data_IF_191377994662
#
_entry.id   IF_191377994662
#
_cell.length_a   1.000
_cell.length_b   1.000
_cell.length_c   1.000
_cell.angle_alpha   90.00
_cell.angle_beta   90.00
_cell.angle_gamma   90.00
#
_symmetry.space_group_name_H-M   'P 1'
#
loop_
_entity.id
_entity.type
_entity.pdbx_description
1 polymer ?
#
# COMPACT_ATOMS: atom_id res chain seq x y z
N UNK A 1 -6.81 -6.68 20.14
CA UNK A 1 -6.35 -7.33 18.45
C UNK A 1 -6.59 -6.60 18.08
N UNK A 2 -5.23 -6.26 16.91
CA UNK A 2 -5.83 -5.56 15.77
C UNK A 2 -6.53 -6.25 14.57
N UNK A 3 -7.28 -4.91 13.55
CA UNK A 3 -7.88 -6.46 12.92
C UNK A 3 -7.27 -6.83 11.90
N UNK A 4 -7.91 -7.57 11.32
CA UNK A 4 -7.30 -8.65 9.72
C UNK A 4 -7.06 -7.18 8.76
N UNK A 5 -7.75 -6.05 8.48
CA UNK A 5 -7.73 -5.04 7.91
C UNK A 5 -6.45 -4.38 8.07
N UNK A 6 -5.70 -3.91 9.51
CA UNK A 6 -4.93 -3.39 10.09
C UNK A 6 -3.46 -4.24 9.62
N UNK A 7 -3.55 -5.01 10.00
CA UNK A 7 -2.06 -5.94 9.65
C UNK A 7 -1.86 -5.64 7.91
N UNK A 8 -2.86 -5.85 7.40
CA UNK A 8 -2.47 -6.13 5.98
C UNK A 8 -2.05 -4.63 5.67
N UNK A 9 -2.74 -3.43 6.24
CA UNK A 9 -2.12 -2.08 5.52
C UNK A 9 -0.62 -1.70 6.07
N UNK A 10 -0.31 -2.25 7.80
CA UNK A 10 0.83 -2.56 8.10
C UNK A 10 1.70 -3.04 7.15
N UNK A 11 1.79 -4.31 6.81
CA UNK A 11 2.50 -5.03 5.83
C UNK A 11 2.22 -3.92 4.73
N UNK A 12 1.74 -3.52 3.88
CA UNK A 12 1.16 -2.98 2.76
C UNK A 12 2.20 -1.76 3.11
N UNK A 13 2.24 -0.83 3.97
CA UNK A 13 3.28 0.24 4.40
C UNK A 13 4.82 -0.05 4.59
N UNK A 14 4.96 -0.90 5.40
CA UNK A 14 6.12 -1.65 5.65
C UNK A 14 6.90 -2.16 4.59
N UNK A 15 6.28 -3.07 3.62
CA UNK A 15 6.92 -3.65 2.58
C UNK A 15 7.42 -2.42 1.34
N UNK A 16 5.88 -1.32 1.16
CA UNK A 16 6.75 -0.10 0.41
C UNK A 16 7.91 0.60 1.05
N UNK A 17 7.50 0.94 2.12
CA UNK A 17 8.83 1.66 3.01
C UNK A 17 10.44 0.95 2.90
N UNK A 18 10.06 -0.76 3.37
CA UNK A 18 11.59 -1.12 2.74
C UNK A 18 11.93 -1.40 1.41
N UNK A 19 10.86 -1.75 0.69
CA UNK A 19 11.95 -1.75 -1.01
C UNK A 19 11.15 -0.79 -1.84
N UNK A 20 10.60 0.09 -1.78
CA UNK A 20 10.46 0.71 -2.89
C UNK A 20 9.00 0.19 -3.68
N UNK A 21 8.32 -0.79 -3.71
CA UNK A 21 8.32 -1.80 -4.84
C UNK A 21 6.14 -2.17 -3.97
N UNK A 22 5.74 -1.84 -5.53
CA UNK A 22 4.51 -2.61 -4.88
C UNK A 22 3.77 -4.07 -5.67
N UNK A 23 4.95 -4.51 -6.60
CA UNK A 23 4.95 -6.54 -6.40
C UNK A 23 5.27 -7.08 -5.40
N UNK A 24 4.68 -7.78 -4.15
CA UNK A 24 4.58 -8.59 -3.02
C UNK A 24 5.47 -9.60 -3.03
N UNK A 25 6.97 -9.54 -2.41
CA UNK A 25 7.53 -10.27 -2.52
C UNK A 25 7.42 -11.67 -1.86
N UNK A 26 6.80 -13.05 -2.14
CA UNK A 26 6.76 -13.76 -1.40
C UNK A 26 7.40 -14.25 -0.04
N UNK A 27 8.53 -13.99 -0.09
CA UNK A 27 9.39 -14.46 0.78
C UNK A 27 9.13 -13.15 2.31
N UNK A 28 9.08 -11.77 1.85
CA UNK A 28 8.80 -11.11 2.82
C UNK A 28 7.76 -10.80 3.32
N UNK A 29 6.44 -11.51 2.75
CA UNK A 29 5.23 -11.96 3.66
C UNK A 29 5.03 -12.74 4.28
N UNK A 30 5.82 -13.75 4.00
CA UNK A 30 5.76 -15.34 4.56
C UNK A 30 6.58 -14.45 5.85
N UNK A 31 7.69 -14.15 6.12
CA UNK A 31 8.23 -13.56 7.08
C UNK A 31 7.65 -12.38 8.06
N UNK A 32 7.17 -11.36 7.41
CA UNK A 32 5.76 -10.68 7.94
C UNK A 32 5.34 -11.89 8.75
N UNK A 33 4.29 -12.06 8.10
CA UNK A 33 2.83 -13.24 8.70
C UNK A 33 3.18 -14.31 9.74
N UNK A 34 4.86 -14.51 10.20
CA UNK A 34 5.30 -15.10 10.97
C UNK A 34 5.16 -14.34 12.37
N UNK A 35 6.43 -13.02 11.87
CA UNK A 35 7.16 -12.18 12.85
C UNK A 35 6.07 -11.32 13.84
N UNK A 36 5.21 -11.09 12.47
CA UNK A 36 4.02 -9.99 13.24
C UNK A 36 2.55 -10.67 14.10
N UNK A 37 3.27 -11.93 14.13
CA UNK A 37 1.67 -12.63 15.01
C UNK A 37 0.37 -12.52 14.12
N UNK A 38 0.26 -12.69 12.90
CA UNK A 38 -0.77 -12.54 12.08
C UNK A 38 -1.52 -13.69 12.56
N UNK A 39 -0.55 -15.18 12.14
CA UNK A 39 -1.27 -16.35 12.44
C UNK A 39 -1.31 -16.73 13.89
N UNK A 40 -0.90 -16.11 14.98
CA UNK A 40 -1.23 -16.40 16.33
C UNK A 40 -2.52 -15.38 16.76
N UNK A 41 -3.06 -14.36 15.83
CA UNK A 41 -4.05 -13.25 15.98
C UNK A 41 -5.36 -14.18 15.43
N UNK A 42 -4.82 -14.82 14.12
CA UNK A 42 -6.42 -15.14 12.98
C UNK A 42 -5.48 -16.68 12.90
N UNK A 43 -5.63 -17.45 13.42
CA UNK A 43 -5.34 -19.18 13.07
C UNK A 43 -5.64 -19.51 11.75
N UNK A 44 -7.07 -19.42 11.31
CA UNK A 44 -7.54 -19.76 10.24
C UNK A 44 -7.29 -18.96 9.12
N UNK A 45 -6.58 -17.86 9.19
CA UNK A 45 -6.25 -16.93 8.29
C UNK A 45 -5.40 -17.76 7.55
N UNK A 46 -5.51 -17.80 6.03
CA UNK A 46 -4.05 -18.53 5.02
C UNK A 46 -3.04 -17.58 4.61
N UNK A 47 -1.77 -17.66 4.64
CA UNK A 47 -0.81 -16.86 4.02
C UNK A 47 -1.68 -16.21 2.49
N UNK A 48 -1.72 -17.05 1.92
CA UNK A 48 -1.82 -16.93 0.36
C UNK A 48 -3.11 -15.87 0.25
N UNK A 49 -4.77 -16.33 1.07
CA UNK A 49 -5.42 -15.30 1.35
C UNK A 49 -4.85 -13.88 1.90
N UNK A 50 -3.90 -13.95 2.80
CA UNK A 50 -3.42 -12.70 3.36
C UNK A 50 -2.57 -11.74 2.32
N UNK A 51 -1.45 -13.04 1.84
CA UNK A 51 -0.72 -11.78 0.67
C UNK A 51 -1.99 -11.24 -0.90
N UNK A 52 -2.64 -12.03 -0.88
CA UNK A 52 -3.46 -11.47 -1.87
C UNK A 52 -4.33 -10.19 -0.96
N UNK A 53 -4.68 -10.45 -0.19
CA UNK A 53 -5.07 -8.27 0.57
C UNK A 53 -4.10 -7.71 0.47
N UNK A 54 -2.77 -8.17 0.92
CA UNK A 54 -1.18 -7.06 1.11
C UNK A 54 -1.35 -6.77 -0.25
N UNK A 55 -1.15 -7.04 -1.43
CA UNK A 55 -1.11 -6.57 -2.74
C UNK A 55 -2.29 -5.98 -3.35
N UNK A 56 -3.25 -6.03 -2.90
CA UNK A 56 -4.82 -5.53 -3.25
C UNK A 56 -4.46 -4.09 -2.60
N UNK A 57 -3.90 -3.57 -1.47
CA UNK A 57 -3.59 -2.36 -0.57
C UNK A 57 -2.88 -1.93 -1.08
N UNK A 58 -1.39 -2.75 -1.64
CA UNK A 58 -0.03 -2.21 -2.66
C UNK A 58 -0.87 -1.22 -3.71
N UNK A 59 -1.75 -2.31 -4.85
CA UNK A 59 -1.97 -1.32 -5.67
C UNK A 59 -3.06 -0.20 -5.46
N UNK A 60 -3.83 -0.11 -4.59
CA UNK A 60 -4.68 0.78 -3.94
C UNK A 60 -4.12 2.01 -3.69
N UNK A 61 -2.73 1.51 -3.06
CA UNK A 61 -2.32 2.77 -2.26
C UNK A 61 -1.46 3.56 -3.81
N UNK A 62 -0.80 2.84 -4.59
CA UNK A 62 -0.08 3.48 -5.74
C UNK A 62 -1.40 4.23 -6.71
N UNK A 63 -1.84 3.43 -7.05
CA UNK A 63 -3.37 4.13 -7.54
C UNK A 63 -4.27 5.61 -6.85
N UNK A 64 -4.02 5.72 -5.53
CA UNK A 64 -4.10 6.65 -4.79
C UNK A 64 -3.01 7.98 -4.71
N UNK A 65 -1.78 7.27 -5.19
CA UNK A 65 -0.47 8.33 -5.17
C UNK A 65 -0.41 8.74 -6.58
N UNK A 66 -0.96 7.87 -7.44
CA UNK A 66 -0.81 8.26 -9.05
C UNK A 66 -2.43 9.48 -9.05
N UNK A 67 -3.22 8.92 -8.86
CA UNK A 67 -4.26 10.20 -8.21
C UNK A 67 -4.22 11.39 -8.09
N UNK A 68 -3.48 11.38 -6.60
CA UNK A 68 -3.26 12.84 -6.07
C UNK A 68 -2.14 13.32 -6.97
N UNK A 69 -0.98 13.02 -7.54
CA UNK A 69 -0.16 13.53 -8.28
C UNK A 69 -0.79 13.96 -9.72
N UNK A 70 -1.58 13.38 -10.23
CA UNK A 70 -1.95 14.34 -10.81
C UNK A 70 -3.25 15.39 -11.20
N UNK A 71 -3.82 15.11 -9.96
CA UNK A 71 -4.60 16.84 -9.34
C UNK A 71 -4.03 17.52 -9.02
N UNK A 72 -2.42 17.63 -8.28
CA UNK A 72 -1.58 18.26 -8.06
C UNK A 72 -0.74 19.07 -9.33
N UNK A 73 -0.57 18.07 -9.97
CA UNK A 73 -0.09 18.26 -11.71
C UNK A 73 -1.43 19.54 -12.56
N UNK A 74 -2.83 19.15 -12.39
CA UNK A 74 -3.52 20.21 -13.55
C UNK A 74 -3.67 21.19 -12.39
N UNK A 75 -3.54 21.35 -10.79
CA UNK A 75 -3.62 22.46 -10.42
C UNK A 75 -2.33 23.29 -10.79
N UNK A 76 -1.39 22.57 -10.77
CA UNK A 76 0.26 23.57 -10.89
C UNK A 76 -0.21 23.97 -12.51
N UNK A 77 -0.38 23.42 -13.26
CA UNK A 77 -0.23 23.65 -14.85
C UNK A 77 -1.59 25.00 -14.80
N UNK A 78 -2.99 25.01 -14.28
CA UNK A 78 -3.47 25.80 -14.51
C UNK A 78 -3.10 27.55 -13.97
N UNK A 79 -2.81 27.22 -12.92
CA UNK A 79 -1.87 28.42 -12.30
C UNK A 79 -0.95 28.99 -13.01
N UNK A 80 -0.19 28.46 -13.86
CA UNK A 80 1.13 28.67 -14.69
C UNK A 80 0.33 29.57 -16.02
N UNK A 81 -0.50 28.47 -16.35
CA UNK A 81 -1.56 29.27 -17.22
C UNK A 81 -2.48 30.66 -17.26
N UNK A 82 -2.61 30.62 -15.40
CA UNK A 82 -3.71 32.39 -15.46
C UNK A 82 -2.48 32.81 -14.91
N UNK A 83 -0.95 32.76 -14.84
CA UNK A 83 -0.02 33.65 -14.40
C UNK A 83 0.43 33.88 -16.14
N UNK A 84 0.61 33.53 -16.92
CA UNK A 84 1.34 34.31 -18.63
C UNK A 84 -0.38 35.05 -19.39
N UNK A 85 -1.31 35.02 -18.46
CA UNK A 85 -1.95 35.89 -19.44
C UNK A 85 -2.59 37.14 -18.69
N UNK A 86 -1.27 37.57 -17.48
CA UNK A 86 -1.02 38.90 -16.97
C UNK A 86 -0.22 39.58 -17.57
#
# INVERSE_FOLDING_TARGET
MPKLTDYVKMAADEYLEETGNTELNARWIAEFFQDYGVQDAYPRQDLVAFAEMVQKELTRNEERAAKKMRLLLDKALRGIKSARKL
#
